data_IF_505363751188
#
_entry.id   IF_505363751188
#
_cell.length_a   1.000
_cell.length_b   1.000
_cell.length_c   1.000
_cell.angle_alpha   90.00
_cell.angle_beta   90.00
_cell.angle_gamma   90.00
#
_symmetry.space_group_name_H-M   'P 1'
#
loop_
_entity.id
_entity.type
_entity.pdbx_description
1 polymer ?
#
# COMPACT_ATOMS: atom_id res chain seq x y z
N UNK A 1 6.96 26.94 66.49
CA UNK A 1 7.66 26.74 67.42
C UNK A 1 8.61 25.39 67.39
N UNK A 2 9.06 24.79 68.53
CA UNK A 2 9.49 23.56 68.71
C UNK A 2 8.75 22.13 67.83
N UNK A 3 9.14 21.17 67.10
CA UNK A 3 9.96 19.57 67.13
C UNK A 3 8.86 18.69 67.83
N UNK A 4 9.04 17.52 67.31
CA UNK A 4 8.88 16.26 67.81
C UNK A 4 10.20 15.44 67.13
N UNK A 5 10.73 14.24 67.67
CA UNK A 5 11.87 13.91 66.82
C UNK A 5 12.12 12.42 67.37
N UNK A 6 12.09 11.62 66.37
CA UNK A 6 12.57 10.09 66.53
C UNK A 6 12.68 9.93 64.64
N UNK A 7 14.30 8.90 64.55
CA UNK A 7 15.01 7.93 64.90
C UNK A 7 14.66 6.48 65.42
N UNK A 8 14.51 5.45 65.07
CA UNK A 8 16.05 4.82 64.43
C UNK A 8 15.23 3.70 63.89
N UNK A 9 16.20 3.10 62.35
CA UNK A 9 17.08 2.27 62.58
C UNK A 9 17.33 1.21 61.67
N UNK A 10 18.80 1.12 60.86
CA UNK A 10 19.25 0.32 60.04
C UNK A 10 18.82 -0.73 59.37
N UNK A 11 19.03 -0.89 57.91
CA UNK A 11 20.15 -2.32 57.70
C UNK A 11 20.57 -2.33 56.06
N UNK A 12 21.90 -2.72 56.19
CA UNK A 12 22.57 -3.39 55.01
C UNK A 12 22.19 -3.82 53.43
N UNK A 13 22.74 -3.46 52.29
CA UNK A 13 23.39 -3.84 51.43
C UNK A 13 22.57 -4.69 50.33
N UNK A 14 22.66 -4.66 49.16
CA UNK A 14 23.21 -5.82 48.02
C UNK A 14 22.57 -5.14 46.55
N UNK A 15 23.99 -4.32 46.62
CA UNK A 15 24.88 -5.33 45.19
C UNK A 15 23.93 -5.15 43.52
N UNK A 16 24.58 -4.76 42.59
CA UNK A 16 24.25 -4.73 41.05
C UNK A 16 23.15 -5.79 40.47
N UNK A 17 22.55 -5.19 39.45
CA UNK A 17 22.32 -5.57 38.24
C UNK A 17 22.74 -4.45 37.38
N UNK A 18 23.33 -4.71 36.08
CA UNK A 18 23.52 -3.66 35.10
C UNK A 18 21.99 -3.75 34.26
N UNK A 19 21.96 -2.53 34.01
CA UNK A 19 20.60 -2.75 33.30
C UNK A 19 21.01 -2.64 31.56
N UNK A 20 21.04 -3.36 30.99
CA UNK A 20 21.56 -3.39 29.17
C UNK A 20 20.44 -2.32 28.71
N UNK A 21 21.25 -1.45 28.33
CA UNK A 21 20.08 -0.49 27.20
C UNK A 21 19.81 -1.18 25.91
N UNK A 22 18.16 -1.67 26.17
CA UNK A 22 17.88 -2.47 24.70
C UNK A 22 17.56 -1.14 24.01
N UNK A 23 18.76 -1.36 23.15
CA UNK A 23 18.67 -0.37 21.76
C UNK A 23 17.61 -0.61 20.92
N UNK A 24 17.05 0.14 20.60
CA UNK A 24 15.65 -0.21 20.11
C UNK A 24 16.04 -0.43 18.50
N UNK A 25 15.72 -1.61 18.05
CA UNK A 25 16.33 -2.53 16.92
C UNK A 25 15.16 -1.48 15.77
N UNK A 26 15.67 -0.23 14.99
CA UNK A 26 15.71 0.50 13.99
C UNK A 26 14.85 -0.62 12.94
N UNK A 27 13.56 -1.14 13.13
CA UNK A 27 13.46 -1.99 11.30
C UNK A 27 13.72 -0.86 10.30
N UNK A 28 15.17 -1.41 9.49
CA UNK A 28 15.03 -1.01 8.35
C UNK A 28 13.92 -0.63 7.67
N UNK A 29 13.13 -0.15 7.36
CA UNK A 29 12.18 0.02 6.45
C UNK A 29 12.90 -0.20 4.84
N UNK A 30 13.15 -1.70 4.68
CA UNK A 30 13.72 -1.59 3.57
C UNK A 30 12.90 -1.56 2.21
N UNK A 31 13.42 0.02 1.55
CA UNK A 31 12.60 0.80 0.92
C UNK A 31 12.97 0.30 -0.31
N UNK A 32 11.53 -1.00 -0.87
CA UNK A 32 11.83 -1.26 -2.21
C UNK A 32 11.71 -0.60 -3.34
N UNK A 33 13.24 0.00 -3.49
CA UNK A 33 13.15 0.89 -5.03
C UNK A 33 12.39 -0.10 -6.18
N UNK A 34 10.88 0.79 -6.98
CA UNK A 34 10.41 0.36 -7.89
C UNK A 34 10.86 0.16 -8.64
N UNK A 35 11.85 -1.38 -9.17
CA UNK A 35 12.00 -1.49 -10.39
C UNK A 35 11.42 -1.55 -11.39
N UNK A 36 11.83 -0.15 -12.22
CA UNK A 36 10.94 0.35 -13.79
C UNK A 36 11.26 -0.88 -14.45
N UNK A 37 10.31 -1.38 -15.53
CA UNK A 37 9.97 -2.19 -16.19
C UNK A 37 10.97 -1.06 -17.57
N UNK A 38 12.36 -2.34 -17.97
CA UNK A 38 12.94 -1.73 -18.87
C UNK A 38 12.67 -2.83 -20.13
N UNK A 39 11.88 -2.72 -20.81
CA UNK A 39 11.48 -3.34 -22.33
C UNK A 39 12.63 -3.54 -23.15
N UNK A 40 12.43 -4.79 -23.27
CA UNK A 40 13.59 -5.68 -24.66
C UNK A 40 12.82 -5.45 -25.76
N UNK A 41 11.58 -5.75 -25.90
CA UNK A 41 10.74 -5.53 -27.70
C UNK A 41 9.52 -5.24 -27.30
N UNK A 42 8.25 -5.29 -27.91
CA UNK A 42 7.37 -5.81 -27.84
C UNK A 42 6.73 -6.74 -26.62
N UNK A 43 6.28 -6.11 -25.88
CA UNK A 43 5.75 -6.95 -24.62
C UNK A 43 4.59 -6.54 -23.69
N UNK A 44 3.86 -6.75 -22.68
CA UNK A 44 2.79 -7.04 -22.27
C UNK A 44 2.82 -7.51 -20.95
N UNK A 45 2.39 -6.74 -20.01
CA UNK A 45 2.28 -6.78 -18.28
C UNK A 45 0.88 -6.90 -17.96
N UNK A 46 -0.01 -7.67 -17.50
CA UNK A 46 -1.00 -7.42 -16.54
C UNK A 46 -1.65 -7.60 -15.42
N UNK A 47 -2.56 -7.67 -14.83
CA UNK A 47 -2.87 -7.48 -13.35
C UNK A 47 -4.71 -7.78 -13.12
N UNK A 48 -5.28 -7.81 -12.01
CA UNK A 48 -6.23 -7.67 -11.91
C UNK A 48 -6.36 -6.71 -10.46
N UNK A 49 -7.61 -5.86 -9.78
CA UNK A 49 -7.59 -5.64 -8.60
C UNK A 49 -9.00 -5.22 -8.48
N UNK A 50 -9.82 -5.16 -6.96
CA UNK A 50 -11.29 -4.99 -6.64
C UNK A 50 -11.40 -3.88 -5.99
N UNK A 51 -12.63 -3.50 -5.81
CA UNK A 51 -12.84 -2.21 -4.68
C UNK A 51 -14.67 -2.24 -4.54
N UNK A 52 -14.80 -2.35 -3.18
CA UNK A 52 -15.80 -2.44 -2.96
C UNK A 52 -16.26 -1.35 -2.28
N UNK A 53 -17.60 -0.87 -1.74
CA UNK A 53 -18.14 0.37 -0.66
C UNK A 53 -18.71 -0.63 0.36
N UNK A 54 -19.35 0.26 1.22
CA UNK A 54 -19.46 -0.67 2.50
C UNK A 54 -20.92 -1.09 2.19
N UNK A 55 -21.47 -0.80 1.19
CA UNK A 55 -22.78 -1.39 1.10
C UNK A 55 -22.60 -2.86 0.22
N UNK A 56 -21.40 -3.18 0.18
CA UNK A 56 -21.19 -4.18 -0.64
C UNK A 56 -21.44 -4.42 -2.18
N UNK A 57 -22.00 -3.33 -2.76
CA UNK A 57 -21.48 -3.32 -4.17
C UNK A 57 -19.98 -3.25 -4.69
N UNK A 58 -19.59 -3.38 -5.50
CA UNK A 58 -18.27 -4.17 -5.87
C UNK A 58 -17.69 -4.01 -7.30
N UNK A 59 -16.98 -3.29 -7.69
CA UNK A 59 -15.76 -3.82 -9.49
C UNK A 59 -14.86 -4.13 -9.17
N UNK A 60 -14.87 -5.51 -10.03
CA UNK A 60 -13.64 -6.14 -10.53
C UNK A 60 -12.89 -5.62 -11.89
N UNK A 61 -11.62 -5.56 -11.74
CA UNK A 61 -11.02 -4.78 -12.68
C UNK A 61 -10.02 -5.99 -13.74
N UNK A 62 -9.90 -6.21 -14.62
CA UNK A 62 -8.41 -6.49 -15.22
C UNK A 62 -7.97 -5.58 -16.00
N UNK A 63 -6.35 -5.28 -16.01
CA UNK A 63 -5.32 -4.10 -16.83
C UNK A 63 -4.57 -4.70 -17.45
N UNK A 64 -3.73 -4.57 -18.29
CA UNK A 64 -2.89 -4.24 -19.19
C UNK A 64 -2.39 -3.24 -19.63
N UNK A 65 -0.77 -3.55 -19.41
CA UNK A 65 0.14 -2.27 -19.56
C UNK A 65 1.16 -2.58 -20.99
N UNK A 66 1.33 -1.97 -22.05
CA UNK A 66 1.90 -2.75 -23.26
C UNK A 66 2.85 -1.44 -23.89
N UNK A 67 4.15 -2.05 -24.29
CA UNK A 67 5.01 -1.14 -24.58
C UNK A 67 4.95 -1.39 -26.03
N UNK A 68 5.39 -0.50 -27.08
CA UNK A 68 5.30 -0.79 -28.54
C UNK A 68 5.85 0.12 -29.18
N UNK A 69 6.95 0.31 -29.78
CA UNK A 69 7.36 1.63 -30.94
C UNK A 69 7.86 2.21 -30.12
N UNK A 70 8.74 2.29 -28.77
CA UNK A 70 8.95 3.10 -28.41
C UNK A 70 8.17 3.87 -27.15
N UNK A 71 6.67 3.26 -26.75
CA UNK A 71 5.96 4.00 -26.56
C UNK A 71 5.28 3.08 -25.19
N UNK A 72 4.18 3.77 -24.06
CA UNK A 72 3.72 2.62 -23.40
C UNK A 72 1.83 3.36 -23.82
N UNK A 73 1.28 2.52 -23.83
CA UNK A 73 -0.43 2.03 -23.30
C UNK A 73 -0.77 1.31 -22.24
N UNK A 74 -1.61 1.39 -21.94
CA UNK A 74 -2.69 0.96 -21.08
C UNK A 74 -4.18 0.87 -21.66
N UNK A 75 -4.79 -0.69 -21.14
CA UNK A 75 -5.86 -0.83 -21.46
C UNK A 75 -6.06 -1.74 -19.93
N UNK A 76 -8.08 -1.29 -19.88
CA UNK A 76 -8.87 -2.22 -18.71
C UNK A 76 -10.16 -2.47 -19.26
N UNK A 77 -10.58 -3.42 -18.23
CA UNK A 77 -12.15 -4.08 -18.43
C UNK A 77 -12.19 -4.01 -17.01
N UNK A 78 -13.52 -3.96 -17.28
CA UNK A 78 -14.32 -4.41 -15.79
C UNK A 78 -14.58 -5.99 -16.02
N UNK A 79 -14.42 -6.75 -15.10
CA UNK A 79 -14.89 -8.12 -14.88
C UNK A 79 -15.35 -8.59 -14.55
N UNK A 80 -16.59 -7.48 -13.61
CA UNK A 80 -17.66 -7.60 -12.81
C UNK A 80 -18.03 -6.39 -11.79
N UNK A 81 -19.07 -6.09 -11.98
CA UNK A 81 -19.47 -4.73 -11.79
C UNK A 81 -21.31 -5.61 -10.75
N UNK A 82 -21.39 -4.86 -9.61
CA UNK A 82 -22.67 -5.14 -8.62
C UNK A 82 -23.07 -4.20 -8.09
N UNK A 83 -24.66 -4.17 -7.46
CA UNK A 83 -25.07 -3.64 -6.88
C UNK A 83 -25.22 -2.08 -7.33
N UNK A 84 -24.94 -0.84 -7.36
CA UNK A 84 -24.92 0.19 -7.85
C UNK A 84 -24.03 0.64 -8.66
N UNK A 85 -22.92 -0.15 -8.66
CA UNK A 85 -22.35 0.01 -10.17
C UNK A 85 -22.24 -1.06 -11.26
N UNK A 86 -23.27 -1.69 -10.99
CA UNK A 86 -23.48 -2.70 -12.09
C UNK A 86 -23.55 -1.63 -14.07
N UNK A 87 -23.38 -0.61 -13.71
CA UNK A 87 -23.39 0.24 -14.59
C UNK A 87 -22.12 1.36 -15.05
N UNK A 88 -21.18 0.79 -14.54
CA UNK A 88 -19.89 1.05 -14.03
C UNK A 88 -19.03 1.28 -15.36
N UNK A 89 -18.41 2.34 -16.28
CA UNK A 89 -17.00 1.99 -17.45
C UNK A 89 -15.92 2.68 -16.94
N UNK A 90 -15.11 2.00 -17.38
CA UNK A 90 -13.45 2.71 -17.82
C UNK A 90 -13.56 4.02 -18.20
N UNK A 91 -13.21 5.45 -17.89
CA UNK A 91 -13.21 6.24 -18.77
C UNK A 91 -11.52 6.84 -19.19
N UNK A 92 -10.83 6.04 -18.25
CA UNK A 92 -9.28 6.62 -18.82
C UNK A 92 -8.18 4.85 -17.92
N UNK A 93 -7.23 5.25 -18.76
CA UNK A 93 -6.48 3.89 -17.95
C UNK A 93 -4.98 4.85 -18.61
N UNK A 94 -4.18 4.98 -17.55
CA UNK A 94 -2.29 5.22 -17.73
C UNK A 94 -1.82 4.45 -16.80
N UNK A 95 -0.62 4.24 -17.04
CA UNK A 95 0.47 3.45 -16.94
C UNK A 95 1.11 4.47 -16.23
N UNK A 96 2.08 3.52 -15.52
CA UNK A 96 2.71 4.12 -14.16
C UNK A 96 4.20 2.75 -14.74
N UNK A 97 5.05 2.95 -15.59
CA UNK A 97 6.00 1.76 -15.90
C UNK A 97 7.01 1.42 -14.16
N UNK A 98 7.34 2.40 -14.42
CA UNK A 98 8.14 2.57 -12.61
C UNK A 98 7.26 1.90 -11.86
N UNK A 99 6.42 1.87 -11.27
CA UNK A 99 5.86 1.86 -10.21
C UNK A 99 4.94 -0.11 -10.75
N UNK A 100 4.95 0.17 -11.53
CA UNK A 100 4.28 -1.69 -12.55
C UNK A 100 2.93 -1.28 -12.16
N UNK A 101 2.24 -0.21 -12.48
CA UNK A 101 1.32 -0.06 -12.01
C UNK A 101 0.01 0.11 -13.43
N UNK A 102 -1.27 0.15 -13.39
CA UNK A 102 -2.25 0.59 -14.25
C UNK A 102 -3.05 1.59 -13.88
N UNK A 103 -3.19 2.80 -13.43
CA UNK A 103 -4.54 3.47 -12.89
C UNK A 103 -5.84 3.36 -14.00
N UNK A 104 -7.05 3.37 -13.51
CA UNK A 104 -8.55 2.71 -14.07
C UNK A 104 -9.04 3.83 -13.10
N UNK A 105 -9.49 4.87 -14.68
CA UNK A 105 -10.29 6.16 -13.67
C UNK A 105 -11.74 5.22 -14.48
N UNK A 106 -12.41 5.04 -13.14
CA UNK A 106 -13.94 4.64 -13.14
C UNK A 106 -15.00 5.30 -12.80
N UNK A 107 -16.28 5.53 -13.81
CA UNK A 107 -17.33 6.31 -13.71
C UNK A 107 -18.44 5.36 -13.62
N UNK A 108 -19.38 5.18 -12.29
CA UNK A 108 -20.40 4.57 -11.83
C UNK A 108 -21.51 5.89 -11.14
N UNK A 109 -21.91 5.23 -9.70
CA UNK A 109 -22.25 6.70 -9.33
C UNK A 109 -21.57 7.61 -8.71
N UNK A 110 -20.41 7.41 -8.86
CA UNK A 110 -18.92 8.46 -8.66
C UNK A 110 -18.10 7.88 -9.57
N UNK A 111 -17.06 8.64 -9.49
CA UNK A 111 -15.66 8.45 -9.71
C UNK A 111 -14.60 7.98 -8.90
N UNK A 112 -14.22 6.90 -9.46
CA UNK A 112 -12.93 6.22 -8.35
C UNK A 112 -11.82 5.84 -9.48
N UNK A 113 -10.62 5.94 -8.31
CA UNK A 113 -9.58 5.51 -9.04
C UNK A 113 -9.30 4.05 -8.68
N UNK A 114 -8.76 3.06 -9.01
CA UNK A 114 -8.10 1.63 -9.30
C UNK A 114 -6.99 1.11 -9.69
N UNK A 115 -5.93 1.29 -8.78
CA UNK A 115 -4.31 0.95 -8.83
C UNK A 115 -4.28 -0.60 -9.13
N UNK A 116 -3.72 -1.16 -10.73
CA UNK A 116 -3.91 -2.68 -10.49
C UNK A 116 -2.42 -2.58 -10.95
N UNK A 117 -1.98 -3.42 -9.86
CA UNK A 117 -0.39 -3.53 -9.94
C UNK A 117 -0.21 -5.12 -11.20
N UNK A 118 0.59 -4.96 -12.08
CA UNK A 118 0.70 -5.78 -13.38
C UNK A 118 2.14 -6.21 -13.09
N UNK A 119 2.00 -7.36 -13.50
CA UNK A 119 3.11 -8.33 -13.59
C UNK A 119 3.61 -8.90 -15.08
#
# INVERSE_FOLDING_TARGET
>A
MKKHSAKLLFATALICSLCMPSAPVLASEETDIPQEIVPKNIETWSGSASWADGDGSEVEVFAVMTYANGNWGARGEITKATGSWASARITHAVCTPSTKEVTLTIKGPRTILIVVKVK
#
